data_IF_251888425714
#
_entry.id   IF_251888425714
#
_cell.length_a   1.000
_cell.length_b   1.000
_cell.length_c   1.000
_cell.angle_alpha   90.00
_cell.angle_beta   90.00
_cell.angle_gamma   90.00
#
_symmetry.space_group_name_H-M   'P 1'
#
loop_
_entity.id
_entity.type
_entity.pdbx_description
1 polymer ?
#
# COMPACT_ATOMS: atom_id res chain seq x y z
N UNK A 1 -24.94 -20.53 -27.62
CA UNK A 1 -24.11 -19.54 -27.15
C UNK A 1 -24.08 -19.81 -25.92
N UNK A 2 -22.56 -20.24 -25.45
CA UNK A 2 -21.99 -20.64 -24.28
C UNK A 2 -22.87 -19.42 -23.18
N UNK A 3 -23.60 -19.87 -22.13
CA UNK A 3 -24.00 -19.44 -20.76
C UNK A 3 -23.14 -18.46 -20.33
N UNK A 4 -23.37 -17.31 -20.07
CA UNK A 4 -22.42 -16.41 -19.77
C UNK A 4 -21.89 -16.52 -18.22
N UNK A 5 -20.41 -16.57 -17.79
CA UNK A 5 -20.11 -16.79 -16.44
C UNK A 5 -21.01 -15.96 -15.61
N UNK A 6 -21.53 -16.24 -14.26
CA UNK A 6 -21.96 -15.02 -13.20
C UNK A 6 -21.02 -14.77 -12.40
N UNK A 7 -20.53 -13.21 -12.36
CA UNK A 7 -19.09 -12.78 -11.97
C UNK A 7 -20.07 -11.76 -11.00
N UNK A 8 -19.98 -11.82 -9.74
CA UNK A 8 -19.76 -10.92 -8.50
C UNK A 8 -19.02 -10.06 -8.16
N UNK A 9 -18.89 -9.12 -8.09
CA UNK A 9 -18.02 -8.07 -7.07
C UNK A 9 -18.41 -7.59 -6.22
N UNK A 10 -17.64 -8.06 -4.64
CA UNK A 10 -18.25 -8.15 -3.66
C UNK A 10 -17.84 -6.40 -2.61
N UNK A 11 -17.01 -6.03 -2.84
CA UNK A 11 -16.54 -4.77 -2.88
C UNK A 11 -15.99 -3.90 -3.41
N UNK A 12 -16.80 -3.46 -4.22
CA UNK A 12 -16.04 -2.84 -5.87
C UNK A 12 -16.46 -0.67 -5.29
N UNK A 13 -16.59 -0.78 -4.46
CA UNK A 13 -16.83 0.59 -4.01
C UNK A 13 -15.46 1.02 -3.69
N UNK A 14 -14.29 0.67 -3.31
CA UNK A 14 -12.75 0.88 -3.09
C UNK A 14 -12.22 1.05 -4.17
N UNK A 15 -12.65 0.49 -5.58
CA UNK A 15 -11.49 0.20 -6.98
C UNK A 15 -12.43 1.28 -7.68
N UNK A 16 -13.79 1.43 -7.55
CA UNK A 16 -14.69 2.30 -8.42
C UNK A 16 -15.58 3.04 -7.75
N UNK A 17 -15.51 4.02 -7.30
CA UNK A 17 -16.66 4.82 -6.47
C UNK A 17 -17.76 5.60 -7.53
N UNK A 18 -17.81 4.88 -8.70
CA UNK A 18 -18.78 6.10 -9.65
C UNK A 18 -17.78 6.30 -10.61
N UNK A 19 -16.42 6.71 -10.73
CA UNK A 19 -15.80 7.62 -11.66
C UNK A 19 -15.11 6.88 -12.56
N UNK A 20 -15.15 4.96 -12.90
CA UNK A 20 -14.24 4.22 -14.45
C UNK A 20 -15.65 3.41 -14.53
N UNK A 21 -15.50 2.47 -15.50
CA UNK A 21 -16.41 1.52 -16.17
C UNK A 21 -16.25 -0.07 -15.48
N UNK A 22 -17.10 -0.41 -15.27
CA UNK A 22 -16.83 -2.34 -15.55
C UNK A 22 -17.92 -2.89 -16.46
N UNK A 23 -18.02 -1.88 -17.79
CA UNK A 23 -18.35 -2.31 -18.88
C UNK A 23 -17.51 -3.57 -19.56
N UNK A 24 -16.04 -3.43 -19.47
CA UNK A 24 -15.49 -5.18 -19.89
C UNK A 24 -15.92 -6.03 -19.07
N UNK A 25 -16.38 -6.04 -17.96
CA UNK A 25 -16.44 -7.19 -17.30
C UNK A 25 -18.12 -7.71 -17.57
N UNK A 26 -19.01 -6.48 -17.91
CA UNK A 26 -20.10 -6.58 -18.01
C UNK A 26 -20.77 -7.29 -19.05
N UNK A 27 -19.26 -6.82 -20.67
CA UNK A 27 -19.60 -8.09 -21.91
C UNK A 27 -18.85 -9.26 -21.80
N UNK A 28 -18.51 -9.53 -20.93
CA UNK A 28 -17.85 -11.31 -20.55
C UNK A 28 -18.30 -12.17 -19.66
N UNK A 29 -19.63 -11.03 -18.82
CA UNK A 29 -20.26 -11.98 -17.75
C UNK A 29 -21.89 -11.29 -17.40
N UNK A 30 -22.40 -12.37 -16.73
CA UNK A 30 -24.03 -11.50 -16.15
C UNK A 30 -23.10 -10.99 -14.36
N UNK A 31 -23.10 -9.88 -14.67
CA UNK A 31 -21.98 -9.04 -13.55
C UNK A 31 -22.89 -8.49 -12.57
N UNK A 32 -22.92 -8.56 -11.41
CA UNK A 32 -23.39 -7.98 -10.47
C UNK A 32 -22.78 -7.81 -9.47
N UNK A 33 -22.65 -6.27 -8.77
CA UNK A 33 -22.01 -5.57 -8.59
C UNK A 33 -22.28 -5.08 -6.72
N UNK A 34 -21.64 -5.39 -6.08
CA UNK A 34 -21.92 -4.90 -4.59
C UNK A 34 -20.66 -3.60 -3.90
N UNK A 35 -21.39 -2.52 -3.93
CA UNK A 35 -20.36 -1.45 -3.09
C UNK A 35 -19.50 -2.45 -2.03
N UNK A 36 -20.46 -2.84 -0.69
CA UNK A 36 -19.87 -3.45 0.43
C UNK A 36 -20.50 -4.83 0.91
N UNK A 37 -19.56 -6.14 1.38
CA UNK A 37 -20.42 -7.04 0.84
C UNK A 37 -19.96 -7.61 2.82
N UNK A 38 -20.92 -7.88 3.61
CA UNK A 38 -20.46 -8.46 5.29
C UNK A 38 -20.56 -9.69 5.20
N UNK A 39 -19.43 -10.18 6.31
CA UNK A 39 -19.37 -11.42 6.34
C UNK A 39 -20.78 -12.50 6.19
N UNK A 40 -21.87 -12.02 6.93
CA UNK A 40 -23.01 -12.11 6.59
C UNK A 40 -23.75 -12.68 5.56
N UNK A 41 -23.30 -12.03 4.62
CA UNK A 41 -24.06 -11.57 3.15
C UNK A 41 -23.60 -12.02 2.22
N UNK A 42 -22.33 -13.13 2.70
CA UNK A 42 -21.12 -13.33 1.74
C UNK A 42 -22.13 -14.28 0.69
N UNK A 43 -22.45 -15.44 1.65
CA UNK A 43 -22.71 -16.54 0.56
C UNK A 43 -24.08 -16.39 0.39
N UNK A 44 -24.53 -16.03 0.87
CA UNK A 44 -26.05 -15.76 0.15
C UNK A 44 -25.93 -14.56 -1.30
N UNK A 45 -24.91 -14.18 -1.47
CA UNK A 45 -24.87 -13.23 -2.62
C UNK A 45 -23.86 -13.68 -3.82
N UNK A 46 -23.11 -14.63 -3.13
CA UNK A 46 -22.52 -15.75 -3.93
C UNK A 46 -22.75 -17.18 -4.63
N UNK A 47 -24.32 -17.50 -4.12
CA UNK A 47 -25.14 -19.10 -4.29
C UNK A 47 -24.89 -19.51 -5.78
N UNK A 48 -24.89 -18.45 -6.00
CA UNK A 48 -25.15 -18.85 -7.60
C UNK A 48 -24.07 -17.91 -8.74
N UNK A 49 -22.71 -17.59 -8.31
CA UNK A 49 -21.79 -17.38 -8.61
C UNK A 49 -20.87 -18.58 -9.45
N UNK A 50 -20.14 -18.00 -10.59
CA UNK A 50 -19.37 -18.94 -11.14
C UNK A 50 -18.08 -18.26 -10.46
N UNK A 51 -18.12 -17.03 -10.81
CA UNK A 51 -16.65 -16.07 -10.29
C UNK A 51 -16.97 -15.19 -9.20
N UNK A 52 -16.00 -14.99 -8.55
CA UNK A 52 -15.85 -13.16 -7.61
C UNK A 52 -14.63 -12.46 -7.59
N UNK A 53 -15.26 -11.23 -7.85
CA UNK A 53 -13.77 -10.48 -7.75
C UNK A 53 -13.88 -9.25 -6.04
N UNK A 54 -12.99 -9.65 -5.55
CA UNK A 54 -13.29 -9.02 -4.07
C UNK A 54 -11.55 -8.43 -3.94
N UNK A 55 -11.43 -6.99 -3.24
CA UNK A 55 -10.49 -6.52 -2.36
C UNK A 55 -10.46 -7.22 -1.05
N UNK A 56 -11.02 -6.99 0.20
CA UNK A 56 -10.66 -7.32 1.36
C UNK A 56 -11.61 -8.38 2.08
N UNK A 57 -12.94 -8.77 0.93
CA UNK A 57 -14.02 -9.85 1.33
C UNK A 57 -13.00 -11.28 1.64
N UNK A 58 -12.78 -12.14 2.49
CA UNK A 58 -12.35 -13.24 3.08
C UNK A 58 -12.67 -14.27 2.54
N UNK A 59 -11.95 -15.07 2.04
CA UNK A 59 -12.39 -16.23 1.32
C UNK A 59 -11.97 -17.88 1.98
N UNK A 60 -12.48 -18.28 3.12
CA UNK A 60 -11.53 -19.26 3.86
C UNK A 60 -11.79 -20.73 3.50
N UNK A 61 -11.66 -21.60 3.63
CA UNK A 61 -11.69 -23.27 3.13
C UNK A 61 -13.55 -23.02 3.37
N UNK A 62 -13.64 -23.01 4.49
CA UNK A 62 -15.24 -22.99 4.92
C UNK A 62 -16.47 -22.20 4.27
N UNK A 63 -15.83 -21.33 4.03
CA UNK A 63 -16.46 -19.90 2.45
C UNK A 63 -16.49 -20.96 1.19
N UNK A 64 -15.15 -21.46 0.53
CA UNK A 64 -15.24 -21.80 -0.49
C UNK A 64 -15.80 -22.90 -0.33
N UNK A 65 -16.07 -24.23 0.78
CA UNK A 65 -17.21 -25.42 1.02
C UNK A 65 -18.59 -25.04 0.90
N UNK A 66 -18.96 -23.73 1.21
CA UNK A 66 -20.15 -23.37 1.02
C UNK A 66 -21.03 -22.59 -0.24
N UNK A 67 -19.91 -22.73 -1.40
CA UNK A 67 -20.13 -22.40 -2.63
C UNK A 67 -19.28 -23.10 -3.85
N UNK A 68 -20.46 -24.48 -3.80
CA UNK A 68 -20.13 -25.28 -5.19
C UNK A 68 -19.93 -25.01 -6.50
N UNK A 69 -20.72 -24.00 -6.78
CA UNK A 69 -20.35 -23.77 -8.52
C UNK A 69 -18.91 -22.33 -8.33
N UNK A 70 -18.41 -21.81 -7.09
CA UNK A 70 -17.45 -21.48 -7.62
C UNK A 70 -16.71 -21.72 -8.44
N UNK A 71 -15.79 -21.14 -9.35
CA UNK A 71 -14.41 -21.61 -9.90
C UNK A 71 -13.42 -20.89 -10.21
N UNK A 72 -13.64 -19.41 -10.12
CA UNK A 72 -12.51 -17.75 -9.70
C UNK A 72 -12.80 -17.20 -8.86
N UNK A 73 -11.34 -16.58 -8.81
CA UNK A 73 -11.65 -15.72 -7.56
C UNK A 73 -10.79 -14.84 -8.34
N UNK A 74 -11.22 -13.72 -8.42
CA UNK A 74 -10.12 -12.30 -8.74
C UNK A 74 -9.61 -11.91 -7.31
N UNK A 75 -8.40 -11.70 -7.18
CA UNK A 75 -8.62 -10.58 -5.92
C UNK A 75 -7.77 -9.31 -6.29
N UNK A 76 -9.01 -8.06 -6.43
CA UNK A 76 -8.71 -6.72 -6.52
C UNK A 76 -7.41 -6.15 -6.05
N UNK A 77 -6.65 -6.36 -6.02
CA UNK A 77 -4.75 -5.81 -5.24
C UNK A 77 -4.09 -7.07 -5.42
N UNK A 78 -2.65 -6.26 -5.15
CA UNK A 78 -1.33 -7.45 -5.25
C UNK A 78 -1.08 -8.17 -4.32
N UNK A 79 -1.77 -7.79 -2.78
CA UNK A 79 -1.47 -9.28 -1.84
C UNK A 79 -3.02 -9.29 -1.96
N UNK A 80 -2.70 -10.88 -1.52
CA UNK A 80 -4.28 -12.09 -2.09
C UNK A 80 -4.29 -12.68 -0.30
N UNK A 81 -3.67 -12.23 0.82
CA UNK A 81 -3.70 -12.93 2.26
C UNK A 81 -5.38 -13.15 2.51
N UNK A 82 -6.34 -12.35 1.86
CA UNK A 82 -7.74 -12.37 2.36
C UNK A 82 -8.47 -13.93 1.00
N UNK A 83 -7.20 -14.87 0.57
CA UNK A 83 -7.73 -16.28 0.13
C UNK A 83 -7.10 -17.08 0.69
N UNK A 84 -7.25 -18.30 1.21
CA UNK A 84 -6.91 -19.53 1.14
C UNK A 84 -6.44 -20.16 0.52
N UNK A 85 -5.18 -19.86 -0.20
CA UNK A 85 -4.84 -20.58 -1.18
C UNK A 85 -4.55 -22.11 -1.73
N UNK A 86 -4.22 -22.43 -0.43
CA UNK A 86 -4.49 -24.32 -0.41
C UNK A 86 -5.76 -24.63 -0.40
N UNK A 87 -7.03 -23.95 -0.39
CA UNK A 87 -8.15 -24.34 0.32
C UNK A 87 -8.92 -24.50 -1.33
N UNK A 88 -8.37 -23.25 -2.16
CA UNK A 88 -8.90 -22.99 -3.24
C UNK A 88 -8.48 -23.88 -4.34
N UNK A 89 -6.45 -24.26 -4.31
CA UNK A 89 -6.59 -25.20 -4.78
C UNK A 89 -6.87 -26.70 -5.17
N UNK A 90 -7.25 -26.25 -3.43
CA UNK A 90 -7.68 -28.16 -3.19
C UNK A 90 -8.76 -28.32 -4.27
N UNK A 91 -9.89 -26.92 -4.29
CA UNK A 91 -11.30 -27.56 -4.99
C UNK A 91 -11.26 -27.28 -6.20
N UNK A 92 -10.03 -26.61 -7.29
CA UNK A 92 -9.72 -26.48 -8.57
C UNK A 92 -10.60 -24.96 -8.50
N UNK A 93 -10.27 -24.09 -7.53
CA UNK A 93 -10.57 -22.68 -8.01
C UNK A 93 -9.70 -22.20 -8.20
N UNK A 94 -9.81 -21.26 -9.71
CA UNK A 94 -8.58 -20.23 -10.17
C UNK A 94 -8.63 -18.95 -9.44
N UNK A 95 -7.20 -18.94 -9.14
CA UNK A 95 -7.41 -17.88 -8.06
C UNK A 95 -6.11 -16.46 -8.99
N UNK A 96 -6.43 -15.29 -9.43
CA UNK A 96 -5.92 -14.60 -9.83
C UNK A 96 -5.56 -13.07 -8.93
N UNK A 97 -4.46 -12.44 -8.82
CA UNK A 97 -4.34 -11.17 -8.46
C UNK A 97 -3.92 -9.79 -9.44
N UNK A 98 -3.81 -9.08 -9.05
CA UNK A 98 -3.39 -7.93 -9.99
C UNK A 98 -2.12 -7.69 -9.40
N UNK A 99 -0.75 -7.75 -10.17
CA UNK A 99 0.82 -7.30 -10.00
C UNK A 99 0.82 -5.94 -10.08
N UNK A 100 1.65 -5.48 -9.29
CA UNK A 100 2.41 -3.88 -9.95
C UNK A 100 1.39 -2.65 -10.38
N UNK A 101 0.28 -2.86 -10.35
CA UNK A 101 -0.70 -1.88 -11.01
C UNK A 101 -1.10 -0.66 -10.19
N UNK A 102 -0.09 -0.49 -8.88
CA UNK A 102 0.09 0.68 -8.25
C UNK A 102 1.28 1.11 -7.63
N UNK A 103 1.97 0.41 -8.50
CA UNK A 103 3.41 1.05 -8.23
C UNK A 103 4.17 2.26 -8.12
N UNK A 104 3.95 3.15 -9.04
CA UNK A 104 3.87 4.49 -9.44
C UNK A 104 3.12 5.44 -8.18
N UNK A 105 1.99 4.96 -8.28
CA UNK A 105 1.09 5.44 -7.00
C UNK A 105 1.48 5.30 -5.77
N UNK A 106 1.55 4.29 -5.18
CA UNK A 106 2.48 4.33 -3.88
C UNK A 106 3.98 4.99 -4.02
N UNK A 107 4.82 4.65 -4.50
CA UNK A 107 6.22 5.31 -4.98
C UNK A 107 6.07 7.12 -4.51
N UNK A 108 4.56 7.54 -5.41
CA UNK A 108 4.22 8.75 -5.57
C UNK A 108 3.94 9.44 -3.57
N UNK A 109 3.48 8.78 -3.29
CA UNK A 109 2.89 8.94 -2.14
C UNK A 109 3.91 8.71 -0.75
N UNK A 110 4.88 7.95 -1.26
CA UNK A 110 5.93 7.93 -0.13
C UNK A 110 6.77 9.93 -0.19
N UNK A 111 6.90 10.09 -1.31
CA UNK A 111 7.34 11.16 -1.89
C UNK A 111 6.56 12.74 -1.28
N UNK A 112 5.26 12.63 -1.54
CA UNK A 112 3.93 13.28 -0.99
C UNK A 112 4.32 13.52 0.52
N UNK A 113 4.54 12.41 1.53
CA UNK A 113 4.80 11.90 2.79
C UNK A 113 5.97 12.76 3.33
N UNK A 114 7.20 12.83 2.24
CA UNK A 114 8.57 13.03 2.75
C UNK A 114 8.26 14.65 2.64
N UNK A 115 8.12 15.21 1.66
CA UNK A 115 7.74 16.49 1.07
C UNK A 115 6.63 17.25 2.29
N UNK A 116 5.65 16.45 3.15
CA UNK A 116 5.23 16.96 4.23
C UNK A 116 5.97 17.46 5.39
N UNK A 117 6.91 16.56 5.97
CA UNK A 117 7.75 16.87 6.72
C UNK A 117 9.30 17.75 6.60
N UNK A 118 9.43 17.95 5.34
CA UNK A 118 10.51 18.56 4.78
C UNK A 118 9.79 20.43 4.31
N UNK A 119 8.79 20.28 3.84
CA UNK A 119 8.38 20.82 3.26
C UNK A 119 7.08 22.38 4.02
N UNK A 120 6.62 21.45 5.04
CA UNK A 120 4.93 21.68 5.76
C UNK A 120 4.52 23.04 4.51
N UNK A 121 4.13 22.49 3.88
CA UNK A 121 3.51 23.43 2.04
C UNK A 121 2.44 23.56 2.96
N UNK A 122 1.17 23.14 3.34
CA UNK A 122 0.10 23.25 4.66
C UNK A 122 0.07 24.46 5.33
N UNK A 123 0.74 23.75 6.10
CA UNK A 123 1.00 24.86 6.93
C UNK A 123 1.48 26.39 7.06
N UNK A 124 2.44 26.49 6.20
CA UNK A 124 2.99 27.95 5.77
C UNK A 124 1.89 28.44 4.53
N UNK A 125 0.94 27.46 3.90
CA UNK A 125 0.17 28.38 3.19
C UNK A 125 -1.10 28.80 4.23
N UNK A 126 -1.50 28.46 5.45
CA UNK A 126 -2.47 28.27 6.04
C UNK A 126 -2.56 29.66 7.01
N UNK A 127 -0.85 29.82 7.17
CA UNK A 127 -0.47 30.50 7.97
C UNK A 127 -0.17 32.30 6.68
N UNK A 128 -0.20 32.15 5.94
CA UNK A 128 -0.30 33.25 4.90
C UNK A 128 -1.67 33.63 4.64
N UNK A 129 -2.54 32.31 4.20
CA UNK A 129 -3.94 32.95 4.27
C UNK A 129 -4.39 33.33 5.21
N UNK A 130 -4.09 33.01 6.70
CA UNK A 130 -4.37 33.33 8.21
C UNK A 130 -3.51 34.75 8.17
N UNK A 131 -2.81 35.83 6.64
CA UNK A 131 -2.92 36.87 7.13
C UNK A 131 -1.33 37.19 7.41
N UNK A 132 -0.58 36.10 8.28
CA UNK A 132 0.50 36.49 8.73
C UNK A 132 2.09 37.03 7.81
N UNK A 133 1.75 36.70 6.19
CA UNK A 133 2.55 37.42 5.56
C UNK A 133 2.39 39.05 5.33
N UNK A 134 0.87 38.98 4.79
CA UNK A 134 0.56 40.27 5.02
C UNK A 134 1.09 41.60 6.06
N UNK A 135 1.14 40.80 7.41
CA UNK A 135 1.60 41.51 8.44
C UNK A 135 2.66 41.34 8.96
N UNK A 136 4.23 40.88 8.05
CA UNK A 136 5.37 40.08 8.27
C UNK A 136 6.11 42.01 7.35
N UNK A 137 6.76 42.25 8.56
CA UNK A 137 7.87 43.57 7.78
C UNK A 137 8.44 43.08 6.98
N UNK A 138 8.75 41.52 6.67
CA UNK A 138 9.55 40.56 5.72
C UNK A 138 9.37 40.52 4.76
N UNK A 139 9.64 40.21 3.36
CA UNK A 139 9.42 40.08 1.94
C UNK A 139 9.50 38.41 1.96
N UNK A 140 9.75 37.61 3.17
CA UNK A 140 9.93 35.96 3.42
C UNK A 140 9.97 35.76 4.84
N UNK A 141 9.47 34.69 5.29
CA UNK A 141 9.62 33.75 6.50
C UNK A 141 9.48 32.57 6.69
N UNK A 142 10.22 31.67 7.36
CA UNK A 142 9.43 30.35 7.73
C UNK A 142 9.39 29.92 8.86
N UNK A 143 8.46 29.46 9.30
CA UNK A 143 7.99 28.80 10.73
C UNK A 143 8.28 27.70 11.20
N UNK A 144 8.58 26.75 10.01
CA UNK A 144 8.88 25.57 10.50
C UNK A 144 10.22 25.23 9.99
N UNK A 145 10.99 23.66 10.45
CA UNK A 145 12.43 23.61 9.85
C UNK A 145 12.39 23.06 8.41
N UNK A 146 12.46 23.72 7.48
CA UNK A 146 12.47 23.57 6.06
C UNK A 146 13.91 23.13 5.45
N UNK A 147 14.27 21.60 4.85
CA UNK A 147 14.90 21.13 4.42
C UNK A 147 14.82 20.59 2.75
N UNK A 148 16.01 20.25 2.28
CA UNK A 148 16.72 19.93 1.18
C UNK A 148 16.66 18.05 1.20
N UNK A 149 16.54 17.56 0.02
CA UNK A 149 16.49 16.08 0.23
C UNK A 149 17.76 15.96 -0.48
N UNK A 150 18.28 16.68 -1.47
CA UNK A 150 19.86 16.68 -1.75
C UNK A 150 20.67 16.27 -0.75
N UNK A 151 21.91 15.27 -1.23
CA UNK A 151 22.33 14.45 -0.05
C UNK A 151 22.04 14.03 1.16
N UNK A 152 21.00 13.66 1.40
CA UNK A 152 20.26 12.72 2.40
C UNK A 152 20.33 11.64 2.32
N UNK A 153 20.16 10.67 2.85
CA UNK A 153 20.34 9.27 2.62
C UNK A 153 19.07 8.34 2.72
N UNK A 154 18.21 7.52 1.70
CA UNK A 154 17.05 7.15 1.81
C UNK A 154 17.79 5.91 1.98
N UNK A 155 17.00 5.18 2.56
CA UNK A 155 16.54 3.70 3.34
C UNK A 155 15.58 2.90 3.05
N UNK A 156 15.67 2.13 2.13
CA UNK A 156 14.72 1.42 1.56
C UNK A 156 14.61 -0.49 2.34
N UNK A 157 13.76 -0.86 3.28
CA UNK A 157 13.18 -1.85 3.48
C UNK A 157 12.63 -2.66 2.28
N UNK A 158 13.20 -3.50 1.81
CA UNK A 158 12.32 -4.41 0.71
C UNK A 158 12.54 -3.45 -0.90
N UNK A 159 13.46 -4.19 -1.79
CA UNK A 159 13.87 -3.88 -2.81
C UNK A 159 13.31 -4.44 -4.32
N UNK A 160 12.03 -4.50 -4.05
CA UNK A 160 10.89 -5.08 -4.77
C UNK A 160 10.42 -3.62 -5.86
N UNK A 161 9.54 -4.04 -6.47
CA UNK A 161 9.02 -3.07 -7.85
C UNK A 161 8.56 -1.47 -7.40
N UNK A 162 7.86 -1.36 -5.91
CA UNK A 162 7.72 -0.54 -5.26
C UNK A 162 8.84 0.47 -4.88
N UNK A 163 10.09 -0.75 -3.80
CA UNK A 163 10.91 -0.37 -3.48
C UNK A 163 12.52 0.76 -4.71
N UNK A 164 11.90 -0.48 -6.05
CA UNK A 164 12.46 0.46 -6.64
C UNK A 164 12.48 1.90 -7.37
N UNK A 165 10.71 1.80 -7.59
CA UNK A 165 10.10 3.43 -7.87
C UNK A 165 10.40 4.49 -6.97
N UNK A 166 10.67 3.90 -5.96
CA UNK A 166 11.07 5.06 -4.52
C UNK A 166 12.80 5.06 -5.21
N UNK A 167 13.66 4.11 -5.14
CA UNK A 167 14.97 4.36 -5.24
C UNK A 167 15.20 5.41 -6.60
N UNK A 168 14.30 5.29 -8.07
CA UNK A 168 14.22 6.13 -9.15
C UNK A 168 14.14 7.66 -8.53
N UNK A 169 13.45 7.75 -7.62
CA UNK A 169 13.22 9.29 -7.32
C UNK A 169 13.80 9.51 -6.41
N UNK A 170 14.40 9.50 -5.15
CA UNK A 170 15.28 9.62 -4.83
C UNK A 170 16.71 9.83 -5.57
N UNK A 171 17.21 8.76 -6.46
CA UNK A 171 18.34 9.55 -6.92
C UNK A 171 18.35 10.59 -8.08
N UNK A 172 16.42 11.03 -8.27
CA UNK A 172 16.15 12.08 -9.04
C UNK A 172 16.09 13.46 -8.42
N UNK A 173 15.85 13.10 -7.19
CA UNK A 173 16.01 13.87 -6.37
C UNK A 173 17.63 14.45 -5.48
N UNK A 174 18.81 13.83 -5.74
CA UNK A 174 20.33 14.01 -5.49
C UNK A 174 20.47 13.28 -4.06
N UNK A 175 19.68 12.49 -4.00
CA UNK A 175 19.57 11.47 -2.60
C UNK A 175 20.65 10.53 -2.91
N UNK A 176 21.24 9.89 -1.74
CA UNK A 176 21.91 8.54 -1.53
C UNK A 176 20.71 7.22 -1.49
N UNK A 177 21.58 6.32 -2.38
CA UNK A 177 20.15 4.97 -1.86
C UNK A 177 20.33 4.14 -1.13
N UNK A 178 20.54 3.64 -0.39
CA UNK A 178 20.68 2.45 0.45
C UNK A 178 19.96 1.29 0.11
N UNK A 179 19.98 -0.17 0.58
CA UNK A 179 18.44 -0.71 0.72
C UNK A 179 18.86 -1.84 1.43
N UNK A 180 18.02 -2.61 2.17
CA UNK A 180 17.94 -3.77 2.84
C UNK A 180 16.96 -4.82 1.74
N UNK A 181 17.37 -6.04 1.50
CA UNK A 181 16.49 -7.29 0.95
C UNK A 181 16.92 -8.31 0.87
N UNK A 182 16.28 -9.47 0.97
CA UNK A 182 17.20 -10.90 1.45
C UNK A 182 17.74 -11.16 0.40
N UNK A 183 17.62 -11.10 -1.25
CA UNK A 183 18.62 -11.26 -1.82
C UNK A 183 19.02 -10.20 -2.63
N UNK A 184 20.48 -10.07 -3.06
CA UNK A 184 20.93 -9.29 -4.14
C UNK A 184 20.18 -9.06 -4.84
N UNK A 185 19.74 -7.52 -5.58
CA UNK A 185 18.98 -6.96 -6.78
C UNK A 185 19.95 -6.21 -7.66
N UNK A 186 20.56 -6.52 -9.15
CA UNK A 186 21.09 -5.37 -9.80
C UNK A 186 20.29 -5.51 -11.08
N UNK A 187 20.05 -3.79 -10.76
CA UNK A 187 18.94 -3.68 -11.50
C UNK A 187 19.09 -2.23 -12.45
N UNK A 188 19.05 -2.29 -13.64
CA UNK A 188 19.78 -1.69 -14.83
C UNK A 188 19.15 -0.28 -14.29
N UNK A 189 20.15 0.82 -14.15
CA UNK A 189 19.56 2.31 -13.82
C UNK A 189 19.48 2.52 -12.14
N UNK A 190 19.75 1.67 -11.54
CA UNK A 190 19.63 1.51 -10.01
C UNK A 190 21.01 1.56 -9.40
N UNK A 191 22.13 1.60 -10.22
CA UNK A 191 23.36 0.77 -9.72
C UNK A 191 24.28 1.61 -8.50
N UNK A 192 23.57 3.15 -8.47
CA UNK A 192 24.01 3.64 -6.93
C UNK A 192 23.49 2.98 -5.83
N UNK A 193 22.43 2.76 -6.08
CA UNK A 193 22.00 2.58 -4.81
C UNK A 193 22.50 0.85 -4.30
N UNK A 194 23.18 1.22 -2.88
CA UNK A 194 23.93 -0.02 -2.39
C UNK A 194 22.98 -1.19 -1.31
N UNK A 195 23.17 -1.95 -1.85
CA UNK A 195 22.83 -2.64 -0.54
C UNK A 195 23.67 -2.93 0.75
N UNK A 196 23.00 -3.02 1.72
CA UNK A 196 23.61 -2.92 2.83
C UNK A 196 22.70 -3.51 4.28
N UNK A 197 23.51 -4.53 5.52
CA UNK A 197 22.93 -4.69 6.67
C UNK A 197 21.40 -3.73 6.80
N UNK A 198 20.49 -4.61 7.73
CA UNK A 198 19.39 -3.68 7.80
C UNK A 198 20.05 -2.47 9.28
N UNK A 199 20.54 -2.92 10.46
CA UNK A 199 21.09 -2.46 11.18
C UNK A 199 22.09 -1.26 10.29
N UNK A 200 22.56 -1.32 9.88
CA UNK A 200 24.15 0.13 8.91
C UNK A 200 22.40 0.96 8.19
N UNK A 201 21.52 0.10 7.53
CA UNK A 201 20.25 1.16 7.14
C UNK A 201 19.41 1.52 8.15
N UNK A 202 19.17 1.62 9.02
CA UNK A 202 18.39 2.16 9.93
C UNK A 202 19.63 3.27 10.74
N UNK A 203 20.95 3.37 11.12
CA UNK A 203 21.89 3.97 11.96
C UNK A 203 22.11 5.32 10.41
N UNK A 204 22.32 4.55 9.49
CA UNK A 204 22.92 5.83 8.43
C UNK A 204 21.39 6.55 7.49
N UNK A 205 20.23 5.75 7.68
CA UNK A 205 19.23 6.81 6.74
C UNK A 205 18.37 7.82 7.30
N UNK A 206 18.14 8.58 6.65
CA UNK A 206 17.71 10.26 7.18
C UNK A 206 16.26 9.89 6.99
N UNK A 207 15.80 8.98 5.75
CA UNK A 207 14.72 9.18 5.77
C UNK A 207 14.69 7.17 5.57
N UNK A 208 13.23 6.62 6.13
CA UNK A 208 13.39 4.90 5.97
C UNK A 208 12.17 4.70 5.27
N UNK A 209 12.16 4.14 4.16
CA UNK A 209 10.86 3.99 3.97
C UNK A 209 10.09 2.01 3.49
N UNK A 210 9.56 1.80 4.44
CA UNK A 210 9.10 0.56 4.66
C UNK A 210 8.27 0.25 2.85
N UNK A 211 8.45 -1.30 2.15
CA UNK A 211 8.19 -1.60 0.97
C UNK A 211 8.70 -3.11 1.25
N UNK A 212 8.40 -3.98 2.24
CA UNK A 212 8.76 -4.94 1.93
C UNK A 212 7.62 -6.06 2.73
N UNK A 213 6.98 -7.09 1.91
CA UNK A 213 5.77 -7.86 2.50
C UNK A 213 5.85 -7.81 3.85
N UNK A 214 4.65 -8.38 4.77
CA UNK A 214 5.16 -8.73 5.80
C UNK A 214 5.00 -10.08 6.21
N UNK A 215 5.91 -10.51 6.41
CA UNK A 215 6.57 -12.01 7.44
C UNK A 215 6.41 -12.17 8.12
N UNK A 216 6.66 -13.21 9.32
CA UNK A 216 7.21 -13.58 10.64
C UNK A 216 8.39 -12.58 10.94
N UNK A 217 9.45 -12.55 9.72
CA UNK A 217 10.71 -11.79 10.45
C UNK A 217 10.26 -10.42 9.97
N UNK A 218 9.43 -10.32 9.48
CA UNK A 218 9.43 -8.26 9.19
C UNK A 218 8.12 -8.03 9.67
N UNK A 219 7.77 -8.29 10.91
CA UNK A 219 6.49 -8.07 11.33
C UNK A 219 7.33 -7.19 12.81
N UNK A 220 7.10 -6.30 12.90
CA UNK A 220 7.66 -5.44 14.14
C UNK A 220 8.89 -5.13 13.34
N UNK A 221 9.46 -5.18 12.28
CA UNK A 221 10.74 -4.72 11.80
C UNK A 221 10.99 -3.48 12.53
N UNK A 222 10.10 -2.82 12.54
CA UNK A 222 10.04 -0.96 13.40
C UNK A 222 9.93 -1.11 14.91
N UNK A 223 10.38 -1.60 16.26
CA UNK A 223 10.15 -1.86 17.07
C UNK A 223 10.93 -0.91 18.12
N UNK A 224 10.52 -0.69 19.39
CA UNK A 224 11.58 -0.42 20.79
C UNK A 224 13.42 -0.33 20.17
N UNK A 225 13.82 -2.06 19.88
CA UNK A 225 15.22 -2.35 19.71
C UNK A 225 15.61 -1.41 18.24
N UNK A 226 14.87 -1.44 17.13
CA UNK A 226 14.94 -0.71 16.23
C UNK A 226 15.64 1.02 16.16
N UNK A 227 14.59 0.84 16.78
CA UNK A 227 14.04 2.66 17.47
C UNK A 227 15.75 3.25 18.11
N UNK A 228 16.38 2.44 18.55
CA UNK A 228 17.30 3.12 19.42
C UNK A 228 18.65 3.20 18.48
N UNK A 229 18.55 2.12 17.27
CA UNK A 229 19.31 2.39 16.53
C UNK A 229 18.99 3.51 14.57
N UNK A 230 17.67 4.16 14.63
CA UNK A 230 17.40 4.78 14.41
C UNK A 230 17.88 6.26 14.44
N UNK A 231 18.68 7.14 13.64
CA UNK A 231 18.67 8.62 14.18
C UNK A 231 17.56 9.36 14.64
N UNK A 232 17.72 10.07 15.30
CA UNK A 232 16.66 10.89 16.19
C UNK A 232 15.83 12.23 15.03
N UNK A 233 16.98 12.17 13.94
CA UNK A 233 16.23 13.22 13.15
C UNK A 233 15.68 12.44 11.55
N UNK A 234 15.72 11.08 11.64
CA UNK A 234 14.84 10.57 10.76
C UNK A 234 13.92 10.37 10.85
N UNK A 235 13.07 10.19 9.38
CA UNK A 235 11.45 10.17 9.83
C UNK A 235 11.09 8.70 8.81
N UNK A 236 10.25 7.89 9.22
CA UNK A 236 9.70 6.62 9.22
C UNK A 236 8.32 6.75 8.12
N UNK A 237 8.69 6.37 6.56
CA UNK A 237 7.23 6.18 5.69
C UNK A 237 6.46 4.59 5.71
N UNK A 238 5.52 4.21 6.21
CA UNK A 238 5.58 2.45 5.85
C UNK A 238 4.07 2.82 4.68
N UNK A 239 3.94 2.53 3.64
CA UNK A 239 3.57 2.24 2.64
C UNK A 239 2.91 0.50 2.18
N UNK A 240 3.53 -0.48 2.82
CA UNK A 240 3.84 -2.02 2.73
C UNK A 240 2.50 -2.29 4.01
N UNK A 241 2.74 -2.70 4.90
CA UNK A 241 1.61 -3.16 5.86
C UNK A 241 1.92 -2.74 7.48
N UNK A 242 0.68 -2.48 7.93
CA UNK A 242 0.83 -1.81 9.12
C UNK A 242 1.67 -2.47 10.62
N UNK A 243 1.13 -3.79 10.40
CA UNK A 243 1.91 -4.95 11.42
C UNK A 243 3.74 -4.73 11.18
N UNK A 244 4.38 -3.94 10.06
CA UNK A 244 5.55 -3.54 10.10
C UNK A 244 6.18 -2.44 11.20
N UNK A 245 5.17 -2.23 11.73
CA UNK A 245 5.96 -1.20 12.73
C UNK A 245 5.05 -1.64 14.10
N UNK A 246 5.43 -1.41 15.24
CA UNK A 246 4.80 -1.94 16.37
C UNK A 246 4.47 -0.46 16.95
N UNK A 247 3.37 0.28 16.68
CA UNK A 247 2.60 1.41 16.83
C UNK A 247 2.69 1.71 17.87
N UNK A 248 2.53 1.25 19.05
CA UNK A 248 3.18 1.74 20.57
C UNK A 248 4.59 2.10 20.53
N UNK A 249 5.27 1.36 20.42
CA UNK A 249 6.69 1.51 20.49
C UNK A 249 6.70 2.72 19.65
N UNK A 250 6.32 3.11 18.31
CA UNK A 250 6.83 4.67 17.65
C UNK A 250 6.06 5.69 18.04
N UNK A 251 5.03 5.66 18.57
CA UNK A 251 4.06 6.58 19.53
C UNK A 251 4.86 7.48 20.51
N UNK A 252 5.73 6.06 21.38
CA UNK A 252 6.25 6.67 22.12
C UNK A 252 7.57 7.21 22.00
N UNK A 253 8.00 6.93 20.61
CA UNK A 253 9.68 7.32 20.37
C UNK A 253 9.42 8.76 19.74
N UNK A 254 8.16 9.00 19.08
CA UNK A 254 7.66 9.96 18.68
C UNK A 254 7.82 11.00 19.68
N UNK A 255 6.69 10.68 20.82
CA UNK A 255 6.27 11.33 21.94
C UNK A 255 7.52 11.93 22.83
N UNK A 256 8.84 11.20 23.18
CA UNK A 256 9.98 11.27 23.01
C UNK A 256 11.12 12.07 22.22
N UNK A 257 10.40 12.70 21.64
CA UNK A 257 11.72 12.61 20.43
C UNK A 257 12.99 12.09 20.10
N UNK A 258 12.80 10.49 20.09
CA UNK A 258 13.42 9.88 19.87
C UNK A 258 13.58 9.46 18.09
N UNK A 259 12.42 9.88 17.21
CA UNK A 259 12.46 9.73 15.98
C UNK A 259 11.68 10.55 15.82
N UNK A 260 11.93 11.71 14.61
CA UNK A 260 11.34 13.08 14.21
C UNK A 260 10.02 12.84 13.35
N UNK A 261 9.71 12.04 12.80
CA UNK A 261 8.35 11.76 12.48
C UNK A 261 8.55 10.13 11.73
N UNK A 262 6.99 10.20 11.35
CA UNK A 262 6.15 8.70 10.80
C UNK A 262 5.37 8.92 10.39
N UNK A 263 4.95 8.45 9.18
CA UNK A 263 4.05 8.56 8.16
C UNK A 263 3.39 7.46 8.06
N UNK A 264 2.25 6.83 8.22
CA UNK A 264 1.80 5.44 7.73
C UNK A 264 0.67 5.15 7.21
N UNK A 265 0.46 5.06 5.56
CA UNK A 265 -0.82 4.84 4.73
C UNK A 265 -1.11 3.50 5.10
N UNK A 266 -0.73 2.42 6.28
CA UNK A 266 -1.23 1.75 6.99
C UNK A 266 -1.20 1.57 8.06
N UNK A 267 -2.51 0.84 8.65
CA UNK A 267 -2.11 0.27 10.54
C UNK A 267 -2.09 -1.32 10.39
N UNK A 268 -2.16 -1.60 11.67
CA UNK A 268 -2.34 -2.93 12.45
C UNK A 268 -3.88 -3.48 12.48
N UNK A 269 -4.65 -2.43 12.13
CA UNK A 269 -6.15 -2.85 12.33
C UNK A 269 -6.31 -1.30 11.32
N UNK A 270 -7.49 -2.18 10.42
CA UNK A 270 -8.11 -0.77 9.45
C UNK A 270 -9.63 -1.37 9.23
N UNK A 271 -10.54 -0.44 9.29
CA UNK A 271 -10.01 0.79 10.00
C UNK A 271 -9.36 0.79 11.81
N UNK A 272 -9.21 2.14 11.78
CA UNK A 272 -8.08 2.01 13.07
C UNK A 272 -9.06 2.22 14.13
N UNK A 273 -8.57 1.55 15.35
CA UNK A 273 -9.31 1.46 16.79
C UNK A 273 -9.39 2.95 17.32
N UNK A 274 -10.31 3.73 17.99
CA UNK A 274 -9.92 4.84 18.32
C UNK A 274 -9.05 5.47 19.51
N UNK A 275 -8.60 4.40 19.91
CA UNK A 275 -7.53 4.03 20.88
C UNK A 275 -6.55 4.23 20.58
N UNK A 276 -6.41 3.91 18.96
CA UNK A 276 -4.73 3.72 18.38
C UNK A 276 -3.61 4.64 18.88
N UNK A 277 -2.84 4.39 19.28
CA UNK A 277 -1.68 5.24 19.75
C UNK A 277 -1.48 6.57 18.80
N UNK A 278 -0.81 6.05 17.45
CA UNK A 278 -0.44 7.19 16.65
C UNK A 278 -1.49 8.38 16.59
N UNK A 279 -2.77 7.67 16.75
CA UNK A 279 -3.72 9.04 16.42
C UNK A 279 -3.97 10.13 17.13
N UNK A 280 -2.69 9.99 18.08
CA UNK A 280 -2.98 11.16 19.24
C UNK A 280 -0.80 11.52 19.36
N UNK A 281 -0.12 10.78 18.49
CA UNK A 281 1.26 11.29 18.49
C UNK A 281 1.57 12.52 17.70
N UNK A 282 2.83 12.89 18.38
CA UNK A 282 3.04 14.26 17.71
C UNK A 282 4.06 13.27 16.60
N UNK A 283 3.77 14.78 15.43
CA UNK A 283 4.79 14.65 14.21
C UNK A 283 4.15 13.24 13.64
N UNK A 284 2.92 12.69 13.54
CA UNK A 284 2.42 11.34 13.19
C UNK A 284 1.39 11.88 11.84
N UNK A 285 1.79 10.89 10.70
CA UNK A 285 0.47 11.23 10.01
C UNK A 285 0.17 10.18 9.29
N UNK A 286 -0.97 10.13 9.36
CA UNK A 286 -2.19 8.63 8.61
C UNK A 286 -2.53 9.35 7.44
N UNK A 287 -2.47 8.28 6.59
CA UNK A 287 -3.90 8.13 5.24
C UNK A 287 -4.70 7.33 5.43
N UNK A 288 -5.19 7.07 4.65
CA UNK A 288 -6.58 6.08 4.98
C UNK A 288 -6.15 5.00 3.90
N UNK A 289 -5.14 4.27 4.30
CA UNK A 289 -4.86 2.96 2.94
C UNK A 289 -5.24 3.79 1.52
N UNK A 290 -4.48 4.89 1.11
CA UNK A 290 -4.86 5.32 -0.35
C UNK A 290 -4.19 4.94 -1.06
N UNK A 291 -2.99 4.69 -1.12
CA UNK A 291 -1.08 4.96 -1.75
C UNK A 291 -1.38 4.20 -3.29
N UNK A 292 -2.45 3.59 -2.99
CA UNK A 292 -2.92 2.73 -4.67
C UNK A 292 -3.84 3.35 -5.40
N UNK A 293 -4.59 4.17 -4.81
CA UNK A 293 -6.18 4.40 -5.16
C UNK A 293 -6.18 5.60 -6.23
N UNK A 294 -5.05 6.15 -7.10
CA UNK A 294 -5.08 7.33 -7.97
C UNK A 294 -5.81 6.84 -8.85
N UNK A 295 -6.66 7.39 -9.72
CA UNK A 295 -7.66 7.48 -10.71
C UNK A 295 -7.24 6.26 -11.83
N UNK A 296 -5.18 6.62 -12.27
CA UNK A 296 -4.93 5.74 -12.88
C UNK A 296 -4.29 4.39 -12.77
N UNK A 297 -4.11 4.00 -11.81
CA UNK A 297 -3.73 3.02 -10.41
C UNK A 297 -5.11 2.12 -10.26
N UNK A 298 -6.33 2.65 -9.98
CA UNK A 298 -7.50 1.92 -10.90
C UNK A 298 -7.81 1.46 -11.58
N UNK A 299 -7.71 2.52 -12.76
CA UNK A 299 -8.07 2.48 -14.39
C UNK A 299 -6.76 1.39 -14.39
N UNK A 300 -5.94 0.80 -13.98
CA UNK A 300 -5.28 -0.43 -14.37
C UNK A 300 -5.48 -1.21 -13.69
N UNK A 301 -5.58 -1.36 -12.72
CA UNK A 301 -6.61 -2.26 -11.63
C UNK A 301 -7.74 -3.41 -12.72
N UNK A 302 -8.59 -2.35 -12.59
CA UNK A 302 -9.88 -2.57 -12.83
C UNK A 302 -9.49 -3.55 -14.67
N UNK A 303 -8.81 -3.47 -15.20
CA UNK A 303 -8.74 -3.36 -17.02
C UNK A 303 -7.45 -4.70 -16.74
N UNK A 304 -6.98 -4.64 -15.75
CA UNK A 304 -6.38 -6.35 -15.82
C UNK A 304 -7.06 -7.07 -14.68
N UNK A 305 -7.74 -7.09 -14.21
CA UNK A 305 -8.92 -7.98 -13.30
C UNK A 305 -10.18 -8.58 -14.95
N UNK A 306 -10.14 -7.65 -15.85
CA UNK A 306 -11.25 -7.45 -16.67
C UNK A 306 -10.28 -8.73 -18.10
N UNK A 307 -9.05 -8.62 -17.97
CA UNK A 307 -7.92 -9.30 -18.80
C UNK A 307 -8.29 -10.56 -17.99
N UNK A 308 -7.70 -11.11 -16.49
CA UNK A 308 -7.65 -12.46 -16.02
C UNK A 308 -8.83 -12.97 -16.19
N UNK A 309 -10.03 -11.86 -16.05
CA UNK A 309 -11.24 -12.98 -16.24
C UNK A 309 -11.14 -13.51 -17.25
N UNK A 310 -11.18 -12.72 -18.66
CA UNK A 310 -11.45 -12.67 -20.12
C UNK A 310 -10.44 -14.45 -20.09
N UNK A 311 -9.34 -14.00 -19.77
CA UNK A 311 -8.25 -15.25 -19.86
C UNK A 311 -8.85 -16.61 -19.35
N UNK A 312 -9.31 -16.73 -17.78
CA UNK A 312 -10.05 -17.56 -17.41
C UNK A 312 -11.09 -18.17 -17.85
N UNK A 313 -11.77 -17.47 -18.76
CA UNK A 313 -13.00 -17.65 -19.56
C UNK A 313 -12.69 -18.39 -20.91
N UNK A 314 -11.56 -17.96 -21.54
CA UNK A 314 -10.66 -18.48 -22.40
C UNK A 314 -9.94 -20.04 -22.32
N UNK A 315 -9.91 -20.47 -20.69
CA UNK A 315 -8.83 -21.58 -20.59
C UNK A 315 -7.78 -21.55 -20.49
N UNK A 316 -6.88 -19.83 -20.29
CA UNK A 316 -5.89 -19.62 -19.90
C UNK A 316 -5.39 -19.14 -18.93
N UNK A 317 -4.23 -18.88 -18.96
CA UNK A 317 -3.94 -18.60 -17.47
C UNK A 317 -2.84 -17.74 -17.58
N UNK A 318 -3.11 -16.62 -16.70
CA UNK A 318 -2.37 -15.08 -16.57
C UNK A 318 -2.87 -15.00 -15.01
N UNK A 319 -1.70 -14.28 -14.46
CA UNK A 319 -1.53 -13.64 -13.27
C UNK A 319 -2.08 -14.90 -12.09
N UNK A 320 -2.16 -16.02 -11.96
CA UNK A 320 -2.39 -17.23 -11.32
C UNK A 320 -1.89 -17.14 -10.32
N UNK A 321 -1.92 -17.36 -9.54
CA UNK A 321 -1.23 -17.59 -7.64
C UNK A 321 -1.69 -19.00 -7.43
N UNK A 322 -2.64 -19.76 -7.56
CA UNK A 322 -2.93 -20.81 -7.06
C UNK A 322 -2.51 -22.07 -7.90
#
# INVERSE_FOLDING_TARGET
MSEKLNLVILDGFTSNPGDLSWDELKSLSNLTIYDKTSAEELIERCKEADAVLTNKVVFSKEIMDSLPRLKYIGVLATGYNVVDIEAARAKNICVTNIPSYSTDSVAQLVFALIFHFYWHVKEHSDEVMGGKWSASPHFCYHSFDIRELSDKTMGIVGFGNIGQAVAKIALAMNMKVIYFNRSKKNIKGLEEAKQVSLDELFSSSDIISLNCPLTPETKEIINAESLKKIKKTSIVINTGRGHLINEKDAAEALKEKRLAGLACDVLSVEPPAKDNPLLKAPNCIITPHMAWQTFEARERLIKTAAANAKAFIAGKEINRIN
#
